data_IF_860064321699
#
_entry.id   IF_860064321699
#
_cell.length_a   1.000
_cell.length_b   1.000
_cell.length_c   1.000
_cell.angle_alpha   90.00
_cell.angle_beta   90.00
_cell.angle_gamma   90.00
#
_symmetry.space_group_name_H-M   'P 1'
#
loop_
_entity.id
_entity.type
_entity.pdbx_description
1 polymer ?
#
# COMPACT_ATOMS: atom_id res chain seq x y z
N UNK A 1 35.72 -8.67 4.43
CA UNK A 1 34.60 -8.27 4.78
C UNK A 1 32.98 -8.03 3.85
N UNK A 2 32.02 -9.07 4.06
CA UNK A 2 30.86 -9.12 3.02
C UNK A 2 30.59 -7.58 3.23
N UNK A 3 29.70 -7.05 1.74
CA UNK A 3 29.11 -6.04 1.84
C UNK A 3 27.76 -6.74 1.73
N UNK A 4 27.12 -7.05 3.02
CA UNK A 4 26.00 -7.63 3.52
C UNK A 4 25.39 -6.81 4.67
N UNK A 5 24.07 -7.22 5.41
CA UNK A 5 23.76 -7.20 6.57
C UNK A 5 23.26 -8.50 6.77
N UNK A 6 23.27 -9.01 7.88
CA UNK A 6 22.84 -10.62 8.86
C UNK A 6 22.32 -10.00 9.84
N UNK A 7 20.86 -10.23 10.18
CA UNK A 7 20.02 -10.40 10.99
C UNK A 7 19.47 -11.90 11.53
N UNK A 8 19.47 -12.08 12.41
CA UNK A 8 19.50 -13.68 13.35
C UNK A 8 17.85 -13.46 14.03
N UNK A 9 17.41 -14.38 14.53
CA UNK A 9 16.19 -14.25 15.45
C UNK A 9 16.90 -13.94 17.12
N UNK A 10 18.42 -14.68 17.48
CA UNK A 10 18.75 -14.23 18.47
C UNK A 10 20.10 -13.20 18.33
N UNK A 11 20.19 -12.46 19.21
CA UNK A 11 21.77 -11.30 18.86
C UNK A 11 21.28 -9.86 18.25
N UNK A 12 22.64 -9.43 18.73
CA UNK A 12 22.40 -8.26 17.92
C UNK A 12 22.95 -7.85 15.81
N UNK A 13 21.82 -7.39 15.15
CA UNK A 13 22.53 -7.59 13.75
C UNK A 13 23.28 -6.82 13.58
N UNK A 14 24.01 -7.67 12.16
CA UNK A 14 25.65 -7.22 11.51
C UNK A 14 25.65 -6.96 10.79
N UNK A 15 26.26 -5.62 10.52
CA UNK A 15 27.14 -4.83 9.24
C UNK A 15 28.38 -5.80 8.72
N UNK A 16 28.46 -5.82 7.75
CA UNK A 16 29.25 -6.48 7.20
C UNK A 16 30.15 -7.47 7.60
N UNK A 17 30.13 -7.88 8.05
CA UNK A 17 30.25 -9.50 8.89
C UNK A 17 31.48 -9.67 7.74
N UNK A 18 32.48 -10.80 8.51
CA UNK A 18 33.85 -11.70 8.15
C UNK A 18 32.50 -12.88 7.96
N UNK A 19 33.57 -13.59 6.72
CA UNK A 19 32.58 -15.10 6.50
C UNK A 19 33.30 -16.20 7.20
N UNK A 20 33.55 -15.97 8.08
CA UNK A 20 34.25 -17.13 9.53
C UNK A 20 33.06 -17.09 10.46
N UNK A 21 32.58 -14.99 10.24
CA UNK A 21 31.47 -14.82 11.48
C UNK A 21 29.69 -15.19 10.52
N UNK A 22 29.95 -14.80 9.70
CA UNK A 22 28.42 -15.67 8.74
C UNK A 22 28.78 -16.82 8.67
N UNK A 23 29.70 -18.07 8.88
CA UNK A 23 29.36 -19.61 8.72
C UNK A 23 29.20 -19.95 10.42
N UNK A 24 29.60 -19.10 11.41
CA UNK A 24 29.41 -19.83 12.68
C UNK A 24 28.13 -19.42 12.93
N UNK A 25 27.27 -17.72 12.19
CA UNK A 25 25.88 -17.74 12.57
C UNK A 25 24.95 -18.78 12.02
N UNK A 26 25.16 -19.21 10.73
CA UNK A 26 24.31 -20.35 10.22
C UNK A 26 24.21 -21.61 10.28
N UNK A 27 25.44 -21.92 10.96
CA UNK A 27 25.14 -23.30 11.59
C UNK A 27 25.22 -23.32 13.07
N UNK A 28 24.68 -22.26 13.81
CA UNK A 28 24.05 -21.94 15.07
C UNK A 28 22.51 -22.51 14.63
N UNK A 29 21.84 -22.15 13.26
CA UNK A 29 20.21 -22.33 13.35
C UNK A 29 20.00 -23.51 13.32
N UNK A 30 18.71 -23.38 14.35
CA UNK A 30 17.82 -24.33 14.35
C UNK A 30 17.92 -24.69 16.27
N UNK A 31 19.27 -23.80 16.67
CA UNK A 31 19.40 -24.42 18.18
C UNK A 31 18.07 -23.49 18.82
N UNK A 32 17.78 -23.60 20.29
CA UNK A 32 16.89 -22.92 21.04
C UNK A 32 17.14 -21.13 20.66
N UNK A 33 15.57 -20.67 20.10
CA UNK A 33 15.92 -19.17 20.01
C UNK A 33 16.56 -18.79 18.90
N UNK A 34 16.92 -19.80 18.12
CA UNK A 34 17.89 -19.11 17.16
C UNK A 34 17.46 -20.04 15.62
N UNK A 35 16.14 -19.60 15.46
CA UNK A 35 16.04 -20.05 14.14
C UNK A 35 15.84 -20.19 13.13
N UNK A 36 16.07 -18.77 12.39
CA UNK A 36 16.28 -17.90 11.21
C UNK A 36 17.28 -17.04 11.44
N UNK A 37 17.67 -16.78 9.93
CA UNK A 37 18.77 -15.38 9.59
C UNK A 37 18.23 -15.41 8.25
N UNK A 38 18.43 -13.81 7.98
CA UNK A 38 18.05 -13.02 6.86
C UNK A 38 19.61 -12.19 6.54
N UNK A 39 19.65 -12.28 5.38
CA UNK A 39 20.96 -11.24 4.50
C UNK A 39 20.45 -11.06 3.62
N UNK A 40 21.21 -9.59 3.45
CA UNK A 40 20.58 -8.52 2.77
C UNK A 40 21.61 -7.78 2.48
N UNK A 41 21.34 -7.18 0.77
CA UNK A 41 22.88 -6.16 0.53
C UNK A 41 23.36 -5.15 1.15
N UNK A 42 24.53 -4.84 1.16
CA UNK A 42 24.64 -3.20 2.09
C UNK A 42 25.49 -2.32 0.96
N UNK A 43 25.08 -1.54 0.58
CA UNK A 43 23.46 -0.48 0.94
C UNK A 43 22.53 -1.92 0.25
N UNK A 44 21.57 -1.20 1.14
CA UNK A 44 20.24 -2.22 1.27
C UNK A 44 19.90 -2.19 -0.74
N UNK A 45 19.40 -3.35 -1.03
CA UNK A 45 19.17 -3.54 -2.22
C UNK A 45 17.54 -4.07 -2.05
N UNK A 46 16.47 -3.09 -2.76
CA UNK A 46 15.36 -3.47 -2.11
C UNK A 46 15.06 -4.62 -2.98
N UNK A 47 14.31 -5.30 -2.16
CA UNK A 47 13.85 -6.58 -2.56
C UNK A 47 15.10 -7.96 -2.64
N UNK A 48 16.24 -7.96 -2.32
CA UNK A 48 17.32 -8.76 -2.48
C UNK A 48 17.94 -9.18 -1.26
N UNK A 49 17.82 -10.57 -0.73
CA UNK A 49 17.81 -10.93 0.20
C UNK A 49 18.21 -12.51 -0.21
N UNK A 50 18.80 -13.36 1.09
CA UNK A 50 18.94 -14.64 1.11
C UNK A 50 18.49 -15.18 2.51
N UNK A 51 17.47 -15.82 3.26
CA UNK A 51 17.58 -16.45 4.14
C UNK A 51 17.05 -18.27 4.47
N UNK A 52 17.28 -18.08 5.69
CA UNK A 52 17.57 -19.89 5.47
C UNK A 52 16.52 -19.59 7.74
N UNK A 53 15.31 -20.79 7.31
CA UNK A 53 15.04 -20.59 8.60
C UNK A 53 14.96 -22.93 9.16
N UNK A 54 15.00 -23.25 9.91
CA UNK A 54 15.25 -24.42 10.60
C UNK A 54 14.54 -24.30 11.84
N UNK A 55 13.97 -25.59 12.35
CA UNK A 55 13.74 -26.27 13.41
C UNK A 55 14.59 -27.14 13.95
N UNK A 56 15.11 -27.54 15.09
CA UNK A 56 15.90 -28.25 15.36
C UNK A 56 17.20 -29.21 14.81
N UNK A 57 17.53 -29.84 14.71
CA UNK A 57 18.01 -30.95 13.71
C UNK A 57 17.20 -30.97 12.04
N UNK A 58 15.77 -30.70 12.14
CA UNK A 58 15.16 -30.54 10.51
C UNK A 58 16.22 -30.36 8.96
N UNK A 59 14.95 -30.26 8.14
CA UNK A 59 15.90 -29.44 7.38
C UNK A 59 15.89 -28.17 7.20
N UNK A 60 16.94 -27.59 6.38
CA UNK A 60 17.23 -25.49 6.32
C UNK A 60 15.31 -25.85 5.38
N UNK A 61 14.94 -24.50 5.55
CA UNK A 61 14.08 -24.47 4.96
C UNK A 61 15.00 -22.86 4.10
N UNK A 62 15.74 -23.02 2.71
CA UNK A 62 16.35 -22.04 2.06
C UNK A 62 15.52 -21.35 1.38
N UNK A 63 15.54 -19.52 0.90
CA UNK A 63 15.08 -18.71 0.21
C UNK A 63 15.66 -17.85 -0.36
N UNK A 64 15.93 -17.36 -1.12
CA UNK A 64 15.69 -15.93 -1.57
C UNK A 64 14.98 -15.30 -2.69
N UNK A 65 15.13 -14.03 -2.55
CA UNK A 65 14.58 -13.16 -3.42
C UNK A 65 15.54 -11.78 -3.87
N UNK A 66 15.15 -12.01 -5.30
CA UNK A 66 16.18 -11.62 -6.48
C UNK A 66 15.66 -10.17 -7.14
N UNK A 67 15.63 -9.25 -5.76
CA UNK A 67 15.40 -7.91 -6.52
C UNK A 67 13.31 -7.57 -6.95
N UNK A 68 12.52 -8.83 -6.72
CA UNK A 68 11.10 -8.54 -7.41
C UNK A 68 10.23 -9.74 -6.57
N UNK A 69 9.51 -9.31 -6.07
CA UNK A 69 8.45 -10.44 -5.25
C UNK A 69 7.72 -11.69 -6.38
N UNK A 70 8.27 -11.80 -7.40
CA UNK A 70 7.72 -13.39 -8.47
C UNK A 70 9.31 -13.48 -8.55
N UNK A 71 10.28 -12.41 -8.47
CA UNK A 71 11.67 -13.49 -8.26
C UNK A 71 12.22 -13.93 -7.14
N UNK A 72 11.15 -14.97 -6.41
CA UNK A 72 11.33 -15.55 -4.92
C UNK A 72 11.20 -16.57 -4.99
N UNK A 73 12.43 -17.93 -4.84
CA UNK A 73 12.52 -18.94 -4.69
C UNK A 73 12.53 -19.58 -3.23
N UNK A 74 12.22 -20.36 -3.30
CA UNK A 74 12.50 -21.90 -1.99
C UNK A 74 13.40 -23.18 -2.50
N UNK A 75 14.32 -23.77 -1.43
CA UNK A 75 14.87 -24.83 -1.37
C UNK A 75 14.93 -25.66 -0.09
N UNK A 76 14.75 -26.91 -0.10
CA UNK A 76 15.22 -27.51 1.06
C UNK A 76 16.29 -27.89 1.39
N UNK A 77 17.43 -28.39 2.50
CA UNK A 77 18.41 -28.80 2.30
C UNK A 77 18.67 -29.18 3.83
N UNK A 78 18.94 -30.45 3.72
CA UNK A 78 19.31 -30.91 5.36
C UNK A 78 21.07 -31.08 5.29
N UNK A 79 21.86 -30.57 4.58
CA UNK A 79 22.97 -30.01 4.30
C UNK A 79 23.39 -28.53 5.05
N UNK A 80 23.84 -28.58 5.77
CA UNK A 80 24.28 -27.42 6.79
C UNK A 80 25.66 -26.62 6.08
N UNK A 81 26.36 -27.72 5.95
CA UNK A 81 27.61 -26.88 5.11
C UNK A 81 27.25 -26.29 3.26
N UNK A 82 26.65 -27.31 3.52
CA UNK A 82 25.57 -26.82 1.42
C UNK A 82 25.48 -25.25 1.78
N UNK A 83 24.14 -24.92 2.74
CA UNK A 83 23.44 -24.11 2.92
C UNK A 83 24.55 -22.72 3.52
N UNK A 84 25.93 -23.07 3.83
CA UNK A 84 26.78 -22.42 4.40
C UNK A 84 27.85 -21.38 3.07
N UNK A 85 27.75 -22.49 1.90
CA UNK A 85 28.32 -22.09 0.75
C UNK A 85 27.20 -21.57 -0.30
N UNK A 86 26.41 -21.89 -0.01
CA UNK A 86 25.22 -20.87 -0.88
C UNK A 86 25.41 -19.44 -0.28
N UNK A 87 25.12 -19.11 1.14
CA UNK A 87 25.30 -17.69 1.72
C UNK A 87 26.87 -17.37 1.59
N UNK A 88 27.53 -17.94 1.73
CA UNK A 88 28.85 -17.11 1.30
C UNK A 88 29.54 -16.67 -0.19
N UNK A 89 28.60 -17.75 -1.22
CA UNK A 89 29.13 -17.37 -2.38
C UNK A 89 27.75 -16.04 -3.43
N UNK A 90 26.98 -15.94 -2.33
CA UNK A 90 25.67 -15.18 -2.74
C UNK A 90 26.28 -13.62 -1.92
N UNK A 91 26.65 -13.30 -0.91
CA UNK A 91 27.70 -12.86 0.11
C UNK A 91 28.87 -12.13 -1.32
N UNK A 92 29.13 -12.69 -1.40
CA UNK A 92 30.52 -12.57 -2.36
C UNK A 92 29.96 -11.88 -3.89
N UNK A 93 28.86 -12.08 -4.62
CA UNK A 93 28.37 -11.52 -5.61
C UNK A 93 28.32 -13.11 -6.45
N UNK A 94 28.91 -14.08 -6.19
CA UNK A 94 28.87 -15.48 -7.07
C UNK A 94 27.59 -15.63 -7.50
N UNK A 95 27.54 -17.07 -8.52
CA UNK A 95 26.74 -17.68 -9.62
C UNK A 95 26.53 -19.08 -9.39
N UNK A 96 27.23 -19.46 -8.30
CA UNK A 96 27.16 -20.89 -8.26
C UNK A 96 26.18 -21.54 -7.38
N UNK A 97 26.11 -20.81 -6.32
CA UNK A 97 24.45 -20.60 -5.94
C UNK A 97 23.17 -21.20 -6.32
N UNK A 98 23.07 -20.29 -7.39
CA UNK A 98 21.85 -20.24 -8.37
C UNK A 98 21.66 -21.78 -8.85
N UNK A 99 22.63 -22.80 -8.77
CA UNK A 99 22.44 -23.96 -9.31
C UNK A 99 23.00 -25.28 -7.97
N UNK A 100 22.91 -24.27 -6.44
CA UNK A 100 23.77 -25.38 -5.60
C UNK A 100 22.54 -26.21 -4.69
N UNK A 101 21.13 -25.51 -5.18
CA UNK A 101 20.09 -26.18 -4.44
C UNK A 101 18.71 -26.48 -5.71
N UNK A 102 18.20 -27.62 -5.43
CA UNK A 102 17.21 -27.10 -6.13
C UNK A 102 15.92 -26.27 -6.04
N UNK A 103 16.35 -25.11 -6.15
CA UNK A 103 15.58 -23.96 -6.04
C UNK A 103 14.28 -24.42 -6.94
N UNK A 104 12.85 -24.00 -6.30
CA UNK A 104 11.39 -23.97 -6.84
C UNK A 104 11.00 -22.49 -6.54
N UNK A 105 9.99 -21.77 -7.55
CA UNK A 105 9.39 -20.56 -7.25
C UNK A 105 8.36 -20.70 -6.27
N UNK A 106 8.64 -19.49 -5.19
CA UNK A 106 8.24 -19.31 -3.92
C UNK A 106 6.83 -18.78 -4.22
N UNK A 107 5.91 -19.54 -4.14
CA UNK A 107 4.31 -19.34 -4.51
C UNK A 107 3.25 -18.13 -3.15
N UNK A 108 4.27 -17.57 -3.50
CA UNK A 108 3.22 -16.47 -2.11
C UNK A 108 2.01 -15.65 -2.83
N UNK A 109 2.39 -15.42 -4.77
CA UNK A 109 1.18 -15.22 -4.82
C UNK A 109 0.13 -15.66 -5.80
N UNK A 110 0.62 -16.90 -6.19
CA UNK A 110 -0.34 -17.57 -6.79
C UNK A 110 -1.51 -18.12 -6.24
N UNK A 111 -2.61 -18.21 -6.79
CA UNK A 111 -4.20 -18.34 -6.16
C UNK A 111 -4.24 -19.89 -7.06
N UNK A 112 -3.43 -21.41 -6.57
CA UNK A 112 -3.89 -22.09 -6.86
C UNK A 112 -5.64 -22.49 -7.08
N UNK A 113 -5.99 -22.58 -8.32
CA UNK A 113 -7.07 -23.49 -8.31
C UNK A 113 -8.17 -22.30 -8.78
N UNK A 114 -7.65 -20.95 -8.57
CA UNK A 114 -8.18 -20.13 -9.02
C UNK A 114 -8.62 -19.36 -10.81
N UNK A 115 -9.70 -19.66 -11.17
CA UNK A 115 -9.63 -19.05 -12.88
C UNK A 115 -8.98 -17.53 -13.10
N UNK A 116 -8.57 -17.62 -13.76
CA UNK A 116 -7.52 -16.88 -14.26
C UNK A 116 -8.39 -15.21 -14.89
N UNK A 117 -10.23 -15.32 -15.38
CA UNK A 117 -10.98 -14.50 -15.40
C UNK A 117 -11.06 -13.61 -14.35
N UNK A 118 -11.65 -14.35 -13.38
CA UNK A 118 -12.10 -14.18 -11.97
C UNK A 118 -10.86 -13.41 -11.04
N UNK A 119 -9.11 -14.15 -11.48
CA UNK A 119 -8.34 -13.50 -10.72
C UNK A 119 -8.03 -12.13 -11.74
N UNK A 120 -8.56 -12.14 -12.84
CA UNK A 120 -8.17 -10.55 -13.73
C UNK A 120 -9.04 -9.57 -13.31
N UNK A 121 -10.10 -10.07 -12.75
CA UNK A 121 -10.64 -9.09 -12.20
C UNK A 121 -11.18 -8.60 -10.78
N UNK A 122 -10.50 -9.31 -9.85
CA UNK A 122 -9.82 -9.02 -8.81
C UNK A 122 -8.64 -8.36 -8.49
N UNK A 123 -7.86 -8.28 -9.54
CA UNK A 123 -6.26 -7.79 -9.74
C UNK A 123 -6.64 -6.41 -10.04
N UNK A 124 -7.93 -6.34 -10.86
CA UNK A 124 -8.21 -4.85 -11.36
C UNK A 124 -8.81 -3.98 -10.34
N UNK A 125 -9.58 -4.79 -9.34
CA UNK A 125 -10.91 -4.56 -8.03
C UNK A 125 -9.57 -3.84 -7.11
N UNK A 126 -8.17 -4.95 -6.92
CA UNK A 126 -7.39 -4.55 -5.87
C UNK A 126 -6.30 -3.32 -6.47
N UNK A 127 -6.17 -3.17 -7.87
CA UNK A 127 -5.38 -1.73 -8.16
C UNK A 127 -6.06 -0.53 -7.98
N UNK A 128 -7.48 -0.45 -8.77
CA UNK A 128 -8.35 0.36 -8.25
C UNK A 128 -8.11 0.79 -6.33
N UNK A 129 -8.27 -0.08 -5.38
CA UNK A 129 -8.40 0.96 -4.22
C UNK A 129 -6.90 1.00 -3.82
N UNK A 130 -6.35 0.14 -4.38
CA UNK A 130 -4.35 0.41 -4.04
C UNK A 130 -3.85 1.86 -4.25
N UNK A 131 -4.67 2.00 -5.34
CA UNK A 131 -4.25 3.02 -6.24
C UNK A 131 -5.14 4.85 -5.70
N UNK A 132 -6.00 4.46 -5.39
CA UNK A 132 -6.63 5.01 -4.25
C UNK A 132 -6.11 5.25 -2.81
N UNK A 133 -5.67 4.47 -2.31
CA UNK A 133 -4.06 5.26 -1.22
C UNK A 133 -4.92 5.64 -0.06
N UNK A 134 -6.65 5.35 -0.12
CA UNK A 134 -7.06 5.18 1.55
C UNK A 134 -7.41 3.96 2.64
N UNK A 135 -7.46 2.92 1.86
CA UNK A 135 -7.25 1.40 2.34
C UNK A 135 -6.20 1.02 2.56
N UNK A 136 -6.23 0.51 4.34
CA UNK A 136 -5.64 -0.60 4.50
C UNK A 136 -5.18 -1.90 3.82
N UNK A 137 -4.61 -2.59 4.14
CA UNK A 137 -3.46 -4.29 3.36
C UNK A 137 -5.44 -5.02 3.36
N UNK A 138 -5.56 -5.17 4.30
CA UNK A 138 -6.61 -6.06 5.40
C UNK A 138 -8.22 -5.78 4.38
N UNK A 139 -8.30 -4.28 4.71
CA UNK A 139 -9.50 -3.28 4.20
C UNK A 139 -9.58 -3.55 2.23
N UNK A 140 -8.18 -3.55 1.50
CA UNK A 140 -8.05 -3.81 0.12
C UNK A 140 -8.45 -5.30 0.18
N UNK A 141 -7.93 -5.89 0.54
CA UNK A 141 -7.95 -7.44 0.47
C UNK A 141 -9.55 -8.39 0.95
N UNK A 142 -10.13 -7.43 2.08
CA UNK A 142 -11.60 -7.94 2.28
C UNK A 142 -12.49 -6.93 1.07
N UNK A 143 -12.14 -5.85 0.42
CA UNK A 143 -12.91 -5.19 -0.34
C UNK A 143 -13.09 -6.11 -1.74
N UNK A 144 -11.85 -6.79 -1.74
CA UNK A 144 -11.96 -7.51 -3.37
C UNK A 144 -12.89 -8.90 -2.94
N UNK A 145 -12.46 -9.59 -1.62
CA UNK A 145 -13.36 -11.18 -1.21
C UNK A 145 -14.72 -10.35 -1.91
N UNK A 146 -15.39 -9.24 -1.20
CA UNK A 146 -16.48 -8.79 -0.72
C UNK A 146 -17.11 -8.72 -2.20
N UNK A 147 -16.56 -8.26 -3.32
CA UNK A 147 -16.89 -7.89 -4.72
C UNK A 147 -17.58 -8.85 -5.57
N UNK A 148 -17.39 -10.40 -5.04
CA UNK A 148 -17.62 -10.70 -5.51
C UNK A 148 -19.19 -12.10 -4.78
N UNK A 149 -19.71 -11.21 -4.04
CA UNK A 149 -20.93 -11.59 -2.83
C UNK A 149 -20.49 -12.51 -1.98
N UNK A 150 -21.74 -12.22 -0.80
CA UNK A 150 -21.02 -13.10 0.52
C UNK A 150 -20.89 -14.68 0.16
N UNK A 151 -21.95 -14.99 -0.45
CA UNK A 151 -21.96 -16.76 -0.48
C UNK A 151 -21.56 -17.33 -1.69
N UNK A 152 -20.35 -18.11 -0.96
CA UNK A 152 -19.16 -19.25 -1.93
C UNK A 152 -18.43 -18.23 -2.69
N UNK A 153 -17.66 -16.72 -2.23
CA UNK A 153 -17.33 -15.93 -3.54
C UNK A 153 -16.01 -17.05 -4.08
N UNK A 154 -15.43 -16.88 -5.24
CA UNK A 154 -14.52 -17.88 -6.42
C UNK A 154 -13.50 -17.32 -6.13
N UNK A 155 -12.97 -15.76 -5.47
CA UNK A 155 -12.01 -15.34 -4.55
C UNK A 155 -12.25 -15.67 -3.17
N UNK A 156 -11.53 -15.99 -2.31
CA UNK A 156 -11.34 -16.55 -0.90
C UNK A 156 -10.54 -15.26 -0.36
N UNK A 157 -11.07 -14.62 0.89
CA UNK A 157 -9.89 -14.30 1.41
C UNK A 157 -8.47 -14.39 0.98
N UNK A 158 -8.06 -15.59 1.59
CA UNK A 158 -6.32 -16.12 1.45
C UNK A 158 -6.07 -15.60 0.17
N UNK A 159 -7.02 -16.03 -1.04
CA UNK A 159 -6.46 -15.70 -2.42
C UNK A 159 -6.38 -14.20 -2.64
N UNK A 160 -7.48 -13.37 -1.75
CA UNK A 160 -7.40 -11.84 -2.19
C UNK A 160 -6.12 -11.06 -1.37
N UNK A 161 -5.73 -12.00 -0.21
CA UNK A 161 -4.77 -11.32 0.28
C UNK A 161 -3.48 -11.55 -0.39
N UNK A 162 -2.91 -12.87 -1.15
CA UNK A 162 -2.37 -13.11 -2.15
C UNK A 162 -2.44 -12.24 -3.43
N UNK A 163 -2.93 -11.81 -4.08
CA UNK A 163 -3.64 -11.05 -4.83
C UNK A 163 -2.87 -9.59 -4.45
N UNK A 164 -3.53 -9.22 -3.42
CA UNK A 164 -3.41 -7.84 -2.68
C UNK A 164 -1.50 -7.96 -2.66
N UNK A 165 -1.31 -9.16 -2.31
CA UNK A 165 0.26 -9.04 -1.68
C UNK A 165 0.76 -8.46 -2.71
N UNK A 166 0.92 -9.02 -3.92
CA UNK A 166 2.20 -8.51 -4.81
C UNK A 166 2.12 -6.87 -5.21
N UNK A 167 0.51 -7.01 -5.59
CA UNK A 167 0.31 -5.47 -5.94
C UNK A 167 0.39 -4.28 -5.14
N UNK A 168 0.81 -4.65 -3.74
CA UNK A 168 1.16 -3.74 -2.42
C UNK A 168 2.46 -3.96 -3.06
N UNK A 169 3.09 -4.41 -2.94
CA UNK A 169 4.56 -4.09 -2.78
C UNK A 169 4.77 -3.73 -4.30
N UNK A 170 4.36 -3.54 -5.54
CA UNK A 170 4.42 -3.37 -6.78
C UNK A 170 4.24 -1.72 -6.35
N UNK A 171 3.22 -0.80 -5.40
CA UNK A 171 2.84 0.08 -5.23
C UNK A 171 3.63 0.60 -4.32
N UNK A 172 4.51 -0.14 -3.05
CA UNK A 172 5.27 0.89 -2.17
C UNK A 172 6.86 0.22 -3.28
N UNK A 173 7.15 -0.12 -4.25
CA UNK A 173 8.33 0.50 -5.01
C UNK A 173 7.92 1.70 -5.31
N UNK A 174 6.86 1.91 -6.44
CA UNK A 174 6.67 3.14 -7.25
C UNK A 174 6.48 4.16 -5.60
N UNK A 175 6.47 4.24 -4.97
CA UNK A 175 6.39 5.05 -3.99
C UNK A 175 7.48 5.68 -3.83
N UNK A 176 8.58 4.56 -4.03
CA UNK A 176 10.02 5.24 -3.53
C UNK A 176 10.70 6.33 -4.11
N UNK A 177 9.95 6.29 -5.58
CA UNK A 177 10.91 7.21 -6.45
C UNK A 177 9.73 8.22 -6.65
N UNK A 178 8.63 8.41 -5.56
CA UNK A 178 7.65 9.77 -5.52
C UNK A 178 8.29 11.07 -5.16
N UNK A 179 8.14 12.49 -5.45
CA UNK A 179 8.59 13.40 -4.74
C UNK A 179 7.86 13.61 -3.54
N UNK A 180 8.76 13.87 -2.54
CA UNK A 180 8.20 14.51 -1.12
C UNK A 180 6.69 14.76 -0.65
N UNK A 181 6.20 15.43 -1.57
CA UNK A 181 5.03 16.12 -2.16
C UNK A 181 4.50 16.40 -3.26
N UNK A 182 3.01 15.38 -3.14
CA UNK A 182 2.15 14.57 -4.28
C UNK A 182 0.97 15.50 -4.53
N UNK A 183 0.30 15.37 -5.35
CA UNK A 183 -1.06 16.07 -5.64
C UNK A 183 -1.91 15.81 -5.29
N UNK A 184 -1.91 14.35 -4.35
CA UNK A 184 -2.62 13.75 -3.40
C UNK A 184 -2.59 14.74 -2.02
N UNK A 185 -1.44 15.17 -1.81
CA UNK A 185 -0.73 15.95 -0.35
C UNK A 185 -1.33 17.35 -0.59
N UNK A 186 -1.46 17.84 -1.89
CA UNK A 186 -1.81 19.01 -1.81
C UNK A 186 -3.14 19.35 -1.85
N UNK A 187 -4.12 18.01 -2.10
CA UNK A 187 -5.29 17.77 -1.96
C UNK A 187 -5.98 17.38 -0.47
N UNK A 188 -5.01 16.67 0.28
CA UNK A 188 -5.23 16.69 1.20
C UNK A 188 -5.28 18.08 2.50
N UNK A 189 -3.87 18.99 2.29
CA UNK A 189 -3.99 20.08 2.47
C UNK A 189 -5.11 21.30 2.37
N UNK A 190 -5.65 21.14 1.47
CA UNK A 190 -6.78 21.96 0.86
C UNK A 190 -7.90 21.67 1.63
N UNK A 191 -8.31 19.97 1.78
CA UNK A 191 -9.26 19.93 2.22
C UNK A 191 -9.44 19.67 4.19
N UNK A 192 -8.37 19.94 4.67
CA UNK A 192 -7.58 20.15 6.14
C UNK A 192 -8.17 21.69 6.00
N UNK A 193 -7.41 22.66 5.34
CA UNK A 193 -7.75 23.98 5.11
C UNK A 193 -9.35 24.77 5.20
N UNK A 194 -9.70 23.82 4.31
CA UNK A 194 -11.69 24.20 4.12
C UNK A 194 -11.99 23.47 5.23
N UNK A 195 -11.94 22.49 5.94
CA UNK A 195 -12.06 22.14 7.22
C UNK A 195 -12.22 23.70 8.28
N UNK A 196 -10.84 24.02 8.61
CA UNK A 196 -10.53 25.34 9.48
C UNK A 196 -11.17 26.31 8.89
N UNK A 197 -11.77 26.29 8.21
CA UNK A 197 -12.93 27.38 7.24
C UNK A 197 -13.88 27.10 7.86
N UNK A 198 -14.16 26.42 8.54
CA UNK A 198 -16.17 25.87 8.31
C UNK A 198 -16.64 25.27 7.82
N UNK A 199 -15.92 24.50 6.65
CA UNK A 199 -16.63 23.46 6.19
C UNK A 199 -16.68 21.81 6.82
N UNK A 200 -17.76 21.31 6.30
CA UNK A 200 -17.68 19.54 6.78
C UNK A 200 -17.21 19.62 5.23
N UNK A 201 -15.30 18.59 5.78
CA UNK A 201 -14.52 18.82 4.47
C UNK A 201 -14.41 17.07 4.52
N UNK A 202 -14.51 16.12 3.60
CA UNK A 202 -15.06 15.07 3.49
C UNK A 202 -13.98 14.52 2.00
N UNK A 203 -12.86 13.35 2.52
CA UNK A 203 -11.85 12.94 1.51
C UNK A 203 -12.49 11.29 1.24
N UNK A 204 -12.56 11.19 0.03
CA UNK A 204 -13.30 9.38 -0.69
C UNK A 204 -13.97 9.04 0.42
N UNK A 205 -15.32 10.09 0.49
CA UNK A 205 -16.43 9.86 1.60
C UNK A 205 -17.60 9.13 0.69
N UNK A 206 -18.17 8.10 1.27
CA UNK A 206 -19.17 7.24 0.65
C UNK A 206 -19.15 6.93 -0.72
N UNK A 207 -19.90 5.67 -1.58
CA UNK A 207 -20.00 5.26 -2.23
C UNK A 207 -20.03 6.19 -4.05
N UNK A 208 -21.00 6.68 -3.54
CA UNK A 208 -21.35 7.49 -4.57
C UNK A 208 -22.25 8.83 -4.01
N UNK A 209 -22.39 9.80 -4.77
CA UNK A 209 -22.43 11.13 -5.07
C UNK A 209 -24.07 11.05 -4.09
N UNK A 210 -24.81 10.58 -4.47
CA UNK A 210 -25.91 9.98 -3.62
C UNK A 210 -26.32 9.83 -2.37
N UNK A 211 -25.77 9.08 -2.24
CA UNK A 211 -25.34 8.67 -0.66
C UNK A 211 -24.25 9.43 0.26
N UNK A 212 -23.55 9.83 -0.16
CA UNK A 212 -22.50 11.12 0.09
C UNK A 212 -23.54 12.41 1.04
N UNK A 213 -24.60 12.85 -0.09
CA UNK A 213 -24.94 13.99 -0.05
C UNK A 213 -25.85 13.87 1.04
N UNK A 214 -26.49 12.47 1.03
CA UNK A 214 -27.37 11.64 2.40
C UNK A 214 -26.94 11.84 3.88
N UNK A 215 -25.75 11.79 3.56
CA UNK A 215 -24.82 11.44 4.71
C UNK A 215 -24.22 12.72 5.37
N UNK A 216 -23.49 13.75 4.44
CA UNK A 216 -22.67 14.45 4.87
C UNK A 216 -22.97 15.73 5.75
N UNK A 217 -25.16 15.79 5.92
CA UNK A 217 -25.18 16.94 6.88
C UNK A 217 -25.48 16.20 7.94
N UNK A 218 -25.19 14.98 8.41
CA UNK A 218 -24.90 14.65 9.84
C UNK A 218 -23.56 14.74 10.39
N UNK A 219 -22.65 15.24 9.33
CA UNK A 219 -21.49 15.42 9.90
C UNK A 219 -21.05 16.98 10.10
N UNK A 220 -21.80 17.59 10.33
CA UNK A 220 -21.82 18.90 10.25
C UNK A 220 -21.69 19.49 11.75
N UNK A 221 -20.44 19.86 11.68
CA UNK A 221 -20.03 20.69 13.02
C UNK A 221 -20.75 21.99 13.51
N UNK A 222 -21.20 22.79 14.48
CA UNK A 222 -21.14 23.36 15.21
C UNK A 222 -20.62 24.68 14.32
N UNK A 223 -21.47 25.52 13.47
CA UNK A 223 -20.56 27.12 13.03
C UNK A 223 -20.05 26.72 11.84
N UNK A 224 -20.39 25.46 11.07
CA UNK A 224 -20.14 24.80 9.62
C UNK A 224 -20.93 25.50 8.87
N UNK A 225 -20.74 26.26 8.13
CA UNK A 225 -21.70 26.62 7.04
C UNK A 225 -21.49 26.12 5.65
N UNK A 226 -21.48 24.76 5.42
CA UNK A 226 -21.45 24.46 3.68
C UNK A 226 -20.38 22.74 4.41
N UNK A 227 -20.26 22.15 3.26
CA UNK A 227 -19.51 20.72 2.88
C UNK A 227 -18.71 20.88 1.90
N UNK A 228 -17.85 20.05 1.67
CA UNK A 228 -17.03 19.81 0.44
C UNK A 228 -16.46 18.07 0.57
N UNK A 229 -17.10 17.68 -0.54
CA UNK A 229 -16.34 16.44 -0.66
C UNK A 229 -16.31 15.74 -2.07
N UNK A 230 -15.11 14.85 -2.18
CA UNK A 230 -15.36 13.75 -3.02
C UNK A 230 -15.23 12.53 -2.48
N UNK A 231 -15.96 11.04 -3.35
CA UNK A 231 -16.50 9.64 -3.24
C UNK A 231 -15.76 9.00 -3.78
N UNK A 232 -16.06 7.62 -3.46
CA UNK A 232 -15.09 6.71 -3.85
C UNK A 232 -14.84 6.76 -5.42
N UNK A 233 -15.65 6.92 -6.47
CA UNK A 233 -16.01 6.90 -7.21
C UNK A 233 -15.11 7.89 -8.39
N UNK A 234 -14.88 9.06 -7.45
CA UNK A 234 -13.86 10.14 -8.20
C UNK A 234 -12.85 10.11 -7.49
N UNK A 235 -12.42 9.28 -6.72
CA UNK A 235 -10.95 8.68 -6.91
C UNK A 235 -10.89 7.80 -7.20
N UNK A 236 -11.32 6.69 -7.90
CA UNK A 236 -11.16 6.06 -8.50
C UNK A 236 -10.92 6.53 -10.30
N UNK A 237 -11.47 6.95 -10.52
CA UNK A 237 -11.48 8.07 -11.75
C UNK A 237 -10.19 9.23 -11.71
N UNK A 238 -9.64 9.11 -10.58
CA UNK A 238 -8.69 10.42 -10.31
C UNK A 238 -7.25 8.96 -10.58
N UNK A 239 -7.11 8.41 -10.19
CA UNK A 239 -6.52 7.02 -10.02
C UNK A 239 -6.20 6.84 -11.59
N UNK A 240 -7.07 6.67 -12.47
CA UNK A 240 -7.02 6.47 -13.62
C UNK A 240 -6.99 7.57 -14.52
N UNK A 241 -6.57 8.90 -13.46
CA UNK A 241 -6.11 9.92 -15.01
C UNK A 241 -7.12 10.68 -15.40
N UNK A 242 -7.85 10.20 -15.19
CA UNK A 242 -9.58 11.35 -15.46
C UNK A 242 -9.77 12.84 -14.68
N UNK A 243 -8.66 13.28 -13.60
CA UNK A 243 -9.13 14.20 -12.84
C UNK A 243 -10.20 13.60 -11.92
N UNK A 244 -10.07 15.01 -10.85
CA UNK A 244 -10.80 14.94 -9.31
C UNK A 244 -12.26 15.89 -9.41
N UNK A 245 -13.23 15.18 -9.39
CA UNK A 245 -14.22 16.04 -9.17
C UNK A 245 -14.59 16.19 -7.62
N UNK A 246 -14.79 17.55 -7.41
CA UNK A 246 -15.17 18.07 -6.06
C UNK A 246 -16.24 18.61 -6.01
N UNK A 247 -17.35 17.64 -4.90
CA UNK A 247 -19.09 18.60 -4.52
C UNK A 247 -18.71 19.34 -3.68
N UNK A 248 -19.74 20.67 -3.28
CA UNK A 248 -19.94 20.99 -2.57
C UNK A 248 -21.23 21.63 -2.15
N UNK A 249 -21.40 22.33 -0.87
CA UNK A 249 -22.83 22.66 -1.03
C UNK A 249 -22.93 23.83 0.34
N UNK A 250 -24.09 24.37 0.74
CA UNK A 250 -24.16 25.12 1.54
C UNK A 250 -24.91 24.89 3.05
N UNK A 251 -25.32 25.05 4.03
CA UNK A 251 -25.87 24.95 4.86
C UNK A 251 -26.76 26.33 5.24
N UNK A 252 -28.25 26.40 5.04
CA UNK A 252 -28.70 26.79 5.44
C UNK A 252 -29.10 27.13 6.79
N UNK A 253 -29.84 27.99 7.44
CA UNK A 253 -29.88 28.23 9.16
C UNK A 253 -31.29 27.66 8.79
N UNK A 254 -32.49 28.07 7.72
CA UNK A 254 -33.83 27.46 7.85
C UNK A 254 -34.10 27.23 6.42
N UNK A 255 -34.78 26.21 5.75
CA UNK A 255 -34.65 25.55 4.19
C UNK A 255 -33.25 25.13 3.74
N UNK A 256 -33.41 25.08 2.05
CA UNK A 256 -32.35 25.13 1.29
C UNK A 256 -32.07 26.31 1.11
N UNK A 257 -30.41 26.35 1.43
CA UNK A 257 -29.11 27.14 1.05
C UNK A 257 -29.58 28.10 -0.37
N UNK A 258 -29.65 28.84 -0.55
CA UNK A 258 -29.25 29.56 -2.04
C UNK A 258 -28.21 29.43 -2.85
N UNK A 259 -28.67 29.96 -3.96
CA UNK A 259 -27.44 29.53 -4.91
C UNK A 259 -26.51 30.61 -4.95
N UNK A 260 -26.90 31.79 -4.18
CA UNK A 260 -25.59 32.53 -3.75
C UNK A 260 -24.53 31.91 -2.72
N UNK A 261 -25.52 31.28 -1.82
CA UNK A 261 -24.83 30.62 -0.47
C UNK A 261 -23.50 29.88 -1.24
N UNK A 262 -24.54 28.80 -1.69
CA UNK A 262 -23.44 28.01 -2.03
C UNK A 262 -22.72 28.20 -3.76
N UNK A 263 -22.74 29.10 -4.07
CA UNK A 263 -21.48 29.90 -5.31
C UNK A 263 -20.75 30.89 -3.90
N UNK A 264 -20.72 31.29 -2.84
CA UNK A 264 -19.62 31.26 -1.96
C UNK A 264 -18.73 30.50 -1.46
N UNK A 265 -19.90 29.55 -0.81
CA UNK A 265 -19.06 28.35 -0.65
C UNK A 265 -17.93 27.43 -1.88
N UNK A 266 -18.58 27.30 -2.92
CA UNK A 266 -17.96 27.34 -4.36
C UNK A 266 -16.55 28.32 -4.69
N UNK A 267 -16.47 28.88 -4.19
CA UNK A 267 -15.44 30.06 -4.20
C UNK A 267 -14.66 30.08 -3.64
N UNK A 268 -15.04 29.66 -2.31
CA UNK A 268 -13.83 29.21 -1.06
C UNK A 268 -13.39 28.12 -1.11
N UNK A 269 -13.49 26.86 -2.03
CA UNK A 269 -13.52 25.69 -2.49
C UNK A 269 -12.24 25.92 -3.45
N UNK A 270 -12.47 26.58 -4.54
CA UNK A 270 -11.65 26.96 -5.66
C UNK A 270 -10.23 27.19 -4.91
N UNK A 271 -10.44 29.04 -4.60
CA UNK A 271 -9.16 29.47 -3.54
C UNK A 271 -8.64 28.56 -2.35
N UNK A 272 -8.81 27.91 -1.78
CA UNK A 272 -8.39 26.54 -1.49
C UNK A 272 -7.73 25.65 -2.28
N UNK A 273 -8.14 24.89 -3.07
CA UNK A 273 -7.67 24.30 -4.03
C UNK A 273 -6.68 25.08 -4.70
N UNK A 274 -6.93 26.24 -5.40
CA UNK A 274 -5.94 26.92 -5.96
C UNK A 274 -4.68 27.10 -5.37
N UNK A 275 -4.76 28.11 -4.11
CA UNK A 275 -4.17 27.96 -2.76
C UNK A 275 -3.04 26.93 -2.62
N UNK A 276 -3.20 25.58 -2.95
CA UNK A 276 -2.63 24.48 -2.69
C UNK A 276 -1.44 24.23 -3.98
N UNK A 277 -1.88 24.93 -5.12
CA UNK A 277 -1.66 24.54 -6.23
C UNK A 277 -2.21 23.57 -7.03
N UNK A 278 -3.16 23.13 -7.38
CA UNK A 278 -3.99 22.76 -7.77
C UNK A 278 -4.87 23.51 -8.52
N UNK A 279 -5.09 22.59 -10.14
CA UNK A 279 -5.25 23.62 -11.13
C UNK A 279 -7.03 23.24 -11.47
N UNK A 280 -8.14 23.94 -10.22
CA UNK A 280 -8.67 24.12 -10.08
C UNK A 280 -9.94 24.84 -11.19
N UNK A 281 -10.78 23.90 -11.73
CA UNK A 281 -11.83 24.64 -12.85
C UNK A 281 -13.61 24.77 -12.46
N UNK A 282 -14.11 25.91 -12.49
CA UNK A 282 -15.19 25.90 -12.18
C UNK A 282 -15.89 27.19 -12.96
N UNK A 283 -16.88 26.86 -13.47
CA UNK A 283 -17.77 28.14 -14.28
C UNK A 283 -18.38 29.35 -13.03
N UNK A 284 -18.44 28.98 -12.04
CA UNK A 284 -19.36 30.04 -10.95
C UNK A 284 -20.58 29.31 -10.82
N UNK A 285 -21.50 28.21 -11.66
CA UNK A 285 -22.53 27.45 -11.27
C UNK A 285 -22.09 27.16 -10.04
N UNK A 286 -23.53 27.22 -8.85
CA UNK A 286 -23.54 26.43 -8.00
C UNK A 286 -23.73 25.22 -7.94
N UNK A 287 -24.80 24.89 -9.22
CA UNK A 287 -24.71 23.38 -9.63
C UNK A 287 -24.21 22.27 -10.26
N UNK A 288 -22.93 23.02 -10.31
CA UNK A 288 -21.82 22.53 -10.97
C UNK A 288 -20.27 21.60 -10.13
N UNK A 289 -20.16 20.74 -10.45
CA UNK A 289 -19.09 20.32 -9.99
C UNK A 289 -17.57 21.10 -9.86
N UNK A 290 -16.58 21.14 -9.45
CA UNK A 290 -15.15 21.93 -9.33
C UNK A 290 -14.40 20.86 -9.78
N UNK A 291 -13.89 20.84 -10.94
CA UNK A 291 -12.86 19.81 -11.53
C UNK A 291 -11.29 20.05 -11.28
N UNK A 292 -10.62 19.13 -10.94
CA UNK A 292 -9.19 19.48 -10.81
C UNK A 292 -8.84 18.49 -11.95
N UNK A 293 -8.03 19.30 -12.98
CA UNK A 293 -7.43 18.75 -14.35
C UNK A 293 -6.22 19.97 -14.24
N UNK A 294 -5.29 19.38 -15.48
CA UNK A 294 -4.69 18.08 -14.81
C UNK A 294 -4.30 17.54 -13.45
N UNK A 295 -4.45 16.72 -13.10
CA UNK A 295 -4.11 16.03 -11.62
C UNK A 295 -3.37 14.72 -11.44
N UNK A 296 -1.68 14.31 -11.20
CA UNK A 296 -1.60 12.98 -10.87
C UNK A 296 -1.73 12.45 -9.80
N UNK A 297 -2.80 11.60 -9.85
CA UNK A 297 -3.13 11.05 -8.70
C UNK A 297 -2.10 10.16 -7.75
N UNK A 298 -1.11 10.11 -6.65
CA UNK A 298 -0.11 9.73 -6.17
C UNK A 298 -0.38 9.84 -4.80
N UNK A 299 -1.71 8.83 -4.02
CA UNK A 299 -2.12 9.24 -2.74
C UNK A 299 -1.12 7.84 -2.43
N UNK A 300 -0.03 8.06 -0.86
CA UNK A 300 0.50 7.00 -0.41
C UNK A 300 -0.21 6.24 0.24
N UNK A 301 0.20 4.80 0.38
CA UNK A 301 -0.48 3.87 0.87
C UNK A 301 -0.46 3.93 2.44
N UNK A 302 -1.49 3.94 3.15
CA UNK A 302 -1.57 3.90 4.96
C UNK A 302 -0.47 3.53 5.28
N UNK A 303 0.74 3.95 6.18
CA UNK A 303 1.39 3.54 7.31
C UNK A 303 0.60 2.70 8.19
N UNK A 304 0.72 1.27 8.14
CA UNK A 304 0.33 0.26 8.53
C UNK A 304 0.78 1.10 10.08
N UNK A 305 0.14 1.79 11.27
CA UNK A 305 0.11 2.53 12.25
C UNK A 305 0.53 0.87 13.49
N UNK A 306 1.63 1.16 13.83
CA UNK A 306 1.85 0.91 15.14
C UNK A 306 1.37 1.62 16.12
N UNK A 307 -0.07 1.08 16.15
CA UNK A 307 -1.12 1.74 17.22
C UNK A 307 -0.07 0.94 18.70
N UNK A 308 0.24 1.69 19.69
CA UNK A 308 0.88 1.55 20.93
C UNK A 308 -0.37 0.92 21.67
N UNK A 309 0.35 -0.67 22.03
CA UNK A 309 0.15 -1.16 23.35
C UNK A 309 0.50 -0.18 24.19
N UNK A 310 -0.33 0.83 24.74
CA UNK A 310 0.42 1.62 25.80
C UNK A 310 -0.45 1.94 26.63
N UNK A 311 -0.18 1.40 28.14
CA UNK A 311 -0.87 1.62 28.91
C UNK A 311 -2.53 0.81 29.13
#
# INVERSE_FOLDING_TARGET
MLEISVKTESGPDRSRPGEAELTELLRRIGAHDDHFVVVERCPEEAQAFVQAWRDDDGPFTVEYRDGAPERHFRAESGDAERVVEVFLDWARGGEAWRTALDWQGADLYSTPGLDPETRAVAEQRARQQIHGGFRDFHEVAQGVCEAFGPEDPPVSLDDARRIVGGLWEERLAEQAEWPEVTDADRVARAFEALGAQGLTARMNYSCCSNCAVGEIAHERAEGDRGFVFFHFQDTEAAAEGHGLAVRYGAYAEAGEASAEERTAVGRTVVAALTGAGLPAQWDGDPDRVIEIAPLDWRKRLPSTGTTGMGA
#
